data_IF_321557964436
#
_entry.id   IF_321557964436
#
_cell.length_a   1.000
_cell.length_b   1.000
_cell.length_c   1.000
_cell.angle_alpha   90.00
_cell.angle_beta   90.00
_cell.angle_gamma   90.00
#
_symmetry.space_group_name_H-M   'P 1'
#
loop_
_entity.id
_entity.type
_entity.pdbx_description
1 polymer ?
#
# COMPACT_ATOMS: atom_id res chain seq x y z
N UNK A 1 -6.93 -0.92 -15.40
CA UNK A 1 -7.74 -1.17 -14.37
C UNK A 1 -8.24 -2.67 -14.14
N UNK A 2 -8.09 -3.19 -14.36
CA UNK A 2 -8.63 -4.51 -14.52
C UNK A 2 -8.63 -4.91 -12.88
N UNK A 3 -9.79 -5.51 -12.58
CA UNK A 3 -9.53 -5.76 -10.81
C UNK A 3 -8.96 -7.30 -10.95
N UNK A 4 -8.83 -7.76 -11.59
CA UNK A 4 -9.05 -9.83 -11.78
C UNK A 4 -6.94 -9.55 -11.50
N UNK A 5 -6.49 -8.40 -11.88
CA UNK A 5 -5.04 -8.46 -11.91
C UNK A 5 -4.04 -8.35 -10.19
N UNK A 6 -5.69 -7.98 -9.16
CA UNK A 6 -5.15 -8.56 -7.98
C UNK A 6 -5.80 -9.94 -7.13
N UNK A 7 -5.08 -10.86 -7.74
CA UNK A 7 -5.17 -12.27 -7.39
C UNK A 7 -4.69 -12.29 -6.07
N UNK A 8 -5.10 -13.10 -4.81
CA UNK A 8 -4.40 -13.11 -3.76
C UNK A 8 -2.60 -13.36 -3.59
N UNK A 9 -2.30 -14.05 -5.14
CA UNK A 9 -0.93 -14.38 -5.29
C UNK A 9 -0.15 -13.33 -5.60
N UNK A 10 -0.64 -12.29 -6.41
CA UNK A 10 -0.52 -10.99 -7.09
C UNK A 10 0.01 -9.99 -5.80
N UNK A 11 -1.58 -10.21 -4.90
CA UNK A 11 -0.98 -9.33 -3.70
C UNK A 11 0.15 -9.75 -2.54
N UNK A 12 0.01 -10.89 -2.47
CA UNK A 12 0.91 -10.77 -1.21
C UNK A 12 2.21 -11.09 -2.03
N UNK A 13 2.74 -10.98 -3.38
CA UNK A 13 3.97 -10.48 -3.74
C UNK A 13 4.36 -9.13 -3.61
N UNK A 14 2.97 -8.12 -3.94
CA UNK A 14 3.54 -6.74 -3.70
C UNK A 14 3.47 -6.35 -2.68
N UNK A 15 2.54 -6.72 -1.52
CA UNK A 15 2.97 -6.80 -0.03
C UNK A 15 4.26 -7.25 0.53
N UNK A 16 4.99 -8.56 0.11
CA UNK A 16 5.71 -8.87 0.67
C UNK A 16 7.14 -8.39 -0.10
N UNK A 17 6.80 -7.15 -1.22
CA UNK A 17 7.87 -6.26 -1.78
C UNK A 17 7.84 -5.17 -0.71
N UNK A 18 6.76 -5.04 -0.68
CA UNK A 18 6.71 -3.67 0.66
C UNK A 18 6.98 -3.42 1.64
N UNK A 19 6.73 -5.04 2.69
CA UNK A 19 7.50 -5.20 3.84
C UNK A 19 8.62 -5.59 3.86
N UNK A 20 9.64 -5.53 2.80
CA UNK A 20 11.14 -6.01 2.66
C UNK A 20 11.90 -4.30 2.38
N UNK A 21 11.03 -3.48 1.62
CA UNK A 21 11.82 -2.26 2.16
C UNK A 21 11.29 -1.22 3.43
N UNK A 22 10.86 -2.57 4.32
CA UNK A 22 10.05 -1.26 5.00
C UNK A 22 8.98 -0.59 4.96
N UNK A 23 8.27 -0.14 4.43
CA UNK A 23 7.54 0.73 3.30
C UNK A 23 6.07 0.25 3.39
N UNK A 24 5.15 0.99 2.57
CA UNK A 24 3.74 1.14 2.45
C UNK A 24 3.45 1.15 0.58
N UNK A 25 2.69 0.19 0.46
CA UNK A 25 2.37 0.48 -0.71
C UNK A 25 0.79 1.24 -1.09
N UNK A 26 1.11 2.54 -1.78
CA UNK A 26 0.50 3.55 -2.32
C UNK A 26 -0.46 3.24 -3.19
N UNK A 27 -2.02 3.00 -2.82
CA UNK A 27 -2.96 2.46 -3.72
C UNK A 27 -3.66 3.63 -3.81
N UNK A 28 -4.49 3.91 -5.41
CA UNK A 28 -5.63 4.73 -5.27
C UNK A 28 -6.73 4.52 -4.90
N UNK A 29 -7.30 5.14 -3.23
CA UNK A 29 -9.08 4.19 -2.62
C UNK A 29 -9.50 3.68 -3.38
N UNK A 30 -10.02 4.22 -4.78
CA UNK A 30 -10.98 3.72 -6.26
C UNK A 30 -10.45 2.10 -6.24
N UNK A 31 -8.93 1.62 -6.24
CA UNK A 31 -8.71 0.48 -6.78
C UNK A 31 -8.62 -0.10 -5.63
N UNK A 32 -8.30 -0.10 -4.33
CA UNK A 32 -8.06 -0.40 -3.12
C UNK A 32 -9.49 -0.82 -2.52
N UNK A 33 -10.09 -0.38 -3.27
CA UNK A 33 -11.55 -0.80 -2.50
C UNK A 33 -12.56 -1.58 -3.05
N UNK A 34 -12.19 -1.69 -4.69
CA UNK A 34 -12.74 -2.77 -5.30
C UNK A 34 -11.41 -4.11 -4.99
N UNK A 35 -10.66 -3.89 -4.74
CA UNK A 35 -9.73 -5.41 -4.65
C UNK A 35 -10.69 -6.55 -3.36
N UNK A 36 -10.60 -7.42 -4.12
CA UNK A 36 -11.11 -8.61 -2.85
C UNK A 36 -10.21 -8.85 -2.17
N UNK A 37 -8.74 -9.13 -2.47
CA UNK A 37 -7.45 -9.36 -1.37
C UNK A 37 -6.71 -8.30 -1.04
N UNK A 38 -6.36 -7.82 0.11
CA UNK A 38 -5.87 -6.56 0.48
C UNK A 38 -4.59 -6.64 1.09
N UNK A 39 -3.56 -6.43 1.03
CA UNK A 39 -2.10 -6.45 1.85
C UNK A 39 -2.08 -5.67 2.85
N UNK A 40 -1.40 -6.22 4.09
CA UNK A 40 -1.33 -5.71 5.13
C UNK A 40 -0.57 -4.17 5.12
N UNK A 41 0.34 -4.29 3.92
CA UNK A 41 0.74 -3.15 3.59
C UNK A 41 0.42 -1.69 2.94
N UNK A 42 -0.89 -2.15 2.33
CA UNK A 42 -1.69 -1.41 1.22
C UNK A 42 -2.41 -0.31 1.95
N UNK A 43 -2.05 1.06 1.79
CA UNK A 43 -2.54 2.26 2.11
C UNK A 43 -3.01 2.81 0.56
N UNK A 44 -4.30 3.76 1.11
CA UNK A 44 -4.58 4.63 0.60
C UNK A 44 -3.81 6.04 -0.39
N UNK A 45 -3.33 6.26 -1.60
CA UNK A 45 -2.75 7.15 -1.69
C UNK A 45 -2.77 8.51 -1.50
N UNK A 46 -3.70 8.78 -0.59
CA UNK A 46 -4.20 10.00 -0.45
C UNK A 46 -3.49 10.25 1.00
N UNK A 47 -2.81 9.23 1.45
CA UNK A 47 -2.34 9.27 3.25
C UNK A 47 -0.90 8.92 2.66
N UNK A 48 -0.25 9.32 1.71
CA UNK A 48 1.28 9.42 1.20
C UNK A 48 1.77 10.91 1.61
N UNK A 49 0.97 11.86 1.34
CA UNK A 49 2.01 13.16 2.03
C UNK A 49 1.72 13.49 3.63
N UNK A 50 0.64 12.82 4.02
CA UNK A 50 0.16 12.58 5.75
C UNK A 50 1.88 11.97 6.10
N UNK A 51 2.24 10.62 5.87
CA UNK A 51 2.88 9.38 6.11
C UNK A 51 4.65 10.21 6.27
N UNK A 52 4.24 10.93 4.47
CA UNK A 52 5.56 11.73 4.62
C UNK A 52 6.50 12.72 5.62
N UNK A 53 5.20 13.59 5.73
CA UNK A 53 5.20 14.94 6.80
C UNK A 53 5.38 13.96 8.31
N UNK A 54 5.23 13.27 8.49
CA UNK A 54 5.38 12.57 9.75
C UNK A 54 6.67 11.57 9.63
N UNK A 55 7.03 11.03 8.74
CA UNK A 55 8.66 10.89 8.53
C UNK A 55 9.80 12.01 8.48
N UNK A 56 8.93 12.91 8.00
CA UNK A 56 9.96 14.43 7.68
C UNK A 56 10.78 14.93 9.42
N UNK A 57 9.30 14.47 10.32
CA UNK A 57 9.73 14.93 11.66
C UNK A 57 9.92 14.21 12.60
N UNK A 58 9.91 12.76 12.06
CA UNK A 58 10.48 11.72 13.06
C UNK A 58 11.54 10.85 12.56
N UNK A 59 11.35 10.67 11.90
CA UNK A 59 11.63 9.51 10.98
C UNK A 59 11.86 8.52 10.57
N UNK A 60 10.20 8.17 10.60
CA UNK A 60 9.67 7.04 10.92
C UNK A 60 8.11 7.36 10.11
N UNK A 61 7.79 6.22 9.44
CA UNK A 61 6.65 6.17 8.93
C UNK A 61 5.42 5.19 10.05
N UNK A 62 4.24 5.87 10.46
CA UNK A 62 3.55 5.37 11.41
C UNK A 62 2.23 4.64 10.82
#
# INVERSE_FOLDING_TARGET
NDENEFSQSNVEIIDDLCEKTKGYCYIPSATLNKMVYKGTRFRPNTMFADDMLVFAKTGKIA
#
